data_IF_680027889289
#
_entry.id   IF_680027889289
#
_cell.length_a   1.000
_cell.length_b   1.000
_cell.length_c   1.000
_cell.angle_alpha   90.00
_cell.angle_beta   90.00
_cell.angle_gamma   90.00
#
_symmetry.space_group_name_H-M   'P 1'
#
loop_
_entity.id
_entity.type
_entity.pdbx_description
1 polymer ?
#
# COMPACT_ATOMS: atom_id res chain seq x y z
N UNK A 1 -16.15 -15.22 -2.52
CA UNK A 1 -16.56 -15.09 -1.74
C UNK A 1 -15.50 -15.28 -0.62
N UNK A 2 -15.47 -14.38 0.76
CA UNK A 2 -14.23 -13.81 1.37
C UNK A 2 -14.10 -15.42 1.73
N UNK A 3 -12.39 -16.04 1.58
CA UNK A 3 -12.10 -17.00 2.46
C UNK A 3 -11.21 -16.76 4.05
N UNK A 4 -11.59 -17.69 4.59
CA UNK A 4 -10.85 -17.50 6.08
C UNK A 4 -9.78 -18.00 5.56
N UNK A 5 -8.52 -17.31 6.63
CA UNK A 5 -7.21 -17.59 6.31
C UNK A 5 -7.04 -18.36 7.76
N UNK A 6 -6.65 -19.90 7.61
CA UNK A 6 -5.96 -20.62 8.52
C UNK A 6 -5.00 -20.35 9.21
N UNK A 7 -4.57 -20.47 10.42
CA UNK A 7 -3.15 -19.73 11.06
C UNK A 7 -2.00 -20.44 10.37
N UNK A 8 -1.81 -21.41 9.23
CA UNK A 8 -0.84 -21.92 8.60
C UNK A 8 -0.71 -21.27 7.55
N UNK A 9 -1.87 -20.42 6.77
CA UNK A 9 -2.01 -19.30 5.93
C UNK A 9 -1.52 -18.16 6.25
N UNK A 10 -1.94 -17.78 7.44
CA UNK A 10 -1.11 -16.48 8.08
C UNK A 10 0.44 -16.33 8.17
N UNK A 11 0.70 -17.57 8.36
CA UNK A 11 2.35 -17.63 8.57
C UNK A 11 2.55 -17.63 6.68
N UNK A 12 2.55 -18.04 6.15
CA UNK A 12 2.47 -17.60 4.93
C UNK A 12 2.50 -16.15 4.31
N UNK A 13 1.70 -15.88 4.49
CA UNK A 13 1.03 -13.95 4.24
C UNK A 13 2.26 -13.22 5.02
N UNK A 14 2.21 -13.28 6.49
CA UNK A 14 3.46 -13.02 7.50
C UNK A 14 5.06 -12.64 6.50
N UNK A 15 5.38 -14.24 5.61
CA UNK A 15 6.46 -13.99 5.70
C UNK A 15 6.90 -13.19 4.29
N UNK A 16 6.02 -13.20 3.07
CA UNK A 16 5.66 -12.57 1.90
C UNK A 16 5.52 -11.02 1.60
N UNK A 17 4.31 -10.83 3.22
CA UNK A 17 4.32 -9.34 4.01
C UNK A 17 5.59 -8.52 4.43
N UNK A 18 6.54 -9.69 5.04
CA UNK A 18 7.57 -8.92 5.26
C UNK A 18 8.51 -8.72 4.56
N UNK A 19 8.99 -9.76 3.26
CA UNK A 19 9.32 -9.50 2.36
C UNK A 19 9.23 -7.78 1.11
N UNK A 20 7.65 -7.68 1.53
CA UNK A 20 7.62 -6.81 0.46
C UNK A 20 7.71 -5.54 1.10
N UNK A 21 7.18 -5.69 2.63
CA UNK A 21 7.62 -4.14 3.29
C UNK A 21 9.21 -4.26 3.46
N UNK A 22 10.01 -5.15 3.72
CA UNK A 22 11.70 -4.81 3.83
C UNK A 22 11.76 -4.44 2.20
N UNK A 23 11.43 -4.77 1.30
CA UNK A 23 11.55 -4.40 -0.16
C UNK A 23 11.26 -2.50 -0.28
N UNK A 24 9.94 -2.19 0.28
CA UNK A 24 9.47 -1.24 0.15
C UNK A 24 10.67 0.34 1.43
N UNK A 25 10.71 -0.42 2.66
CA UNK A 25 11.52 0.30 3.47
C UNK A 25 12.88 0.54 2.73
N UNK A 26 13.59 -0.22 1.88
CA UNK A 26 15.18 0.00 1.54
C UNK A 26 14.88 0.69 0.34
N UNK A 27 14.11 0.52 -0.39
CA UNK A 27 13.91 0.99 -1.71
C UNK A 27 13.35 2.92 -1.84
N UNK A 28 12.34 2.47 0.09
CA UNK A 28 12.48 4.07 0.73
C UNK A 28 13.64 5.15 0.83
N UNK A 29 15.02 4.09 1.46
CA UNK A 29 15.85 4.84 1.53
C UNK A 29 16.50 5.06 0.28
N UNK A 30 16.89 4.54 -0.53
CA UNK A 30 17.22 5.34 -2.09
C UNK A 30 16.37 7.07 -2.33
N UNK A 31 15.06 7.14 -1.73
CA UNK A 31 14.56 8.15 -2.34
C UNK A 31 15.37 9.33 -2.34
N UNK A 32 15.75 10.38 -2.95
CA UNK A 32 16.41 11.54 -3.04
C UNK A 32 16.34 12.52 -4.18
N UNK A 33 16.31 13.42 -4.41
CA UNK A 33 16.69 14.34 -5.65
C UNK A 33 17.31 13.86 -6.58
N UNK A 34 17.46 13.63 -8.56
CA UNK A 34 17.90 13.53 -9.26
C UNK A 34 17.57 11.42 -9.48
N UNK A 35 17.50 11.07 -8.51
CA UNK A 35 16.76 9.23 -8.83
C UNK A 35 15.96 9.48 -9.94
N UNK A 36 15.90 8.69 -10.81
CA UNK A 36 14.77 8.19 -11.56
C UNK A 36 13.99 6.97 -11.03
N UNK A 37 12.84 6.56 -11.07
CA UNK A 37 11.58 5.94 -10.35
C UNK A 37 11.77 4.79 -11.19
N UNK A 38 12.44 4.72 -12.33
CA UNK A 38 13.42 3.00 -12.87
C UNK A 38 13.97 2.61 -11.91
N UNK A 39 15.66 3.55 -10.84
CA UNK A 39 16.41 3.34 -10.97
C UNK A 39 16.04 1.85 -9.08
N UNK A 40 14.73 2.82 -8.80
CA UNK A 40 13.84 2.49 -7.57
C UNK A 40 13.32 0.98 -8.14
N UNK A 41 12.23 1.16 -9.29
CA UNK A 41 12.12 -0.12 -9.46
C UNK A 41 12.67 -1.17 -9.96
N UNK A 42 14.22 -1.04 -10.41
CA UNK A 42 15.11 -2.21 -10.76
C UNK A 42 15.31 -2.66 -9.02
N UNK A 43 15.95 -1.34 -8.59
CA UNK A 43 16.44 -1.88 -7.10
C UNK A 43 15.42 -2.56 -6.15
N UNK A 44 14.16 -2.82 -5.91
CA UNK A 44 12.98 -3.27 -5.77
C UNK A 44 13.14 -4.57 -6.36
N UNK A 45 13.56 -4.54 -7.48
CA UNK A 45 13.42 -5.89 -8.20
C UNK A 45 14.47 -6.79 -7.81
N UNK A 46 15.07 -6.64 -7.82
CA UNK A 46 16.43 -6.87 -7.58
C UNK A 46 16.53 -7.46 -5.89
N UNK A 47 16.02 -6.80 -5.05
CA UNK A 47 15.97 -7.21 -3.60
C UNK A 47 15.25 -8.48 -3.44
N UNK A 48 13.72 -8.09 -4.02
CA UNK A 48 12.98 -9.10 -3.96
C UNK A 48 13.15 -10.52 -4.63
N UNK A 49 13.78 -10.45 -5.90
CA UNK A 49 14.67 -11.99 -6.18
C UNK A 49 15.68 -12.46 -5.65
N UNK A 50 16.28 -11.58 -5.16
CA UNK A 50 17.47 -12.07 -4.79
C UNK A 50 17.15 -12.86 -3.33
N UNK A 51 16.24 -12.45 -2.12
CA UNK A 51 15.33 -13.00 -1.27
C UNK A 51 14.14 -14.25 -1.69
N UNK A 52 14.57 -14.78 -2.54
CA UNK A 52 13.54 -15.67 -2.90
C UNK A 52 12.32 -15.28 -3.39
N UNK A 53 12.16 -14.41 -3.53
CA UNK A 53 10.41 -13.64 -3.85
C UNK A 53 10.03 -13.49 -5.27
N UNK A 54 9.22 -13.64 -6.06
CA UNK A 54 8.75 -12.98 -7.06
C UNK A 54 7.83 -11.58 -7.45
N UNK A 55 8.16 -10.30 -8.00
CA UNK A 55 7.14 -9.19 -7.77
C UNK A 55 6.42 -9.24 -8.33
N UNK A 56 4.89 -8.61 -7.07
CA UNK A 56 3.75 -9.36 -7.47
C UNK A 56 3.23 -8.59 -8.40
N UNK A 57 4.05 -7.14 -8.94
CA UNK A 57 3.04 -6.55 -9.97
C UNK A 57 3.69 -6.59 -11.20
N UNK A 58 4.45 -6.85 -11.32
CA UNK A 58 5.31 -7.34 -12.50
C UNK A 58 4.34 -8.02 -13.69
N UNK A 59 3.88 -8.02 -14.69
CA UNK A 59 3.23 -8.88 -15.61
C UNK A 59 1.93 -8.64 -14.83
N UNK A 60 1.47 -8.60 -13.81
CA UNK A 60 -0.20 -8.31 -13.17
C UNK A 60 -0.82 -7.64 -14.13
N UNK A 61 -2.00 -8.30 -14.67
CA UNK A 61 -2.70 -7.37 -16.20
C UNK A 61 -2.07 -6.40 -16.74
N UNK A 62 -0.43 -6.83 -17.06
CA UNK A 62 -0.10 -6.19 -18.09
C UNK A 62 0.72 -4.80 -17.56
N UNK A 63 0.76 -4.50 -16.03
CA UNK A 63 1.75 -3.94 -15.30
C UNK A 63 3.42 -4.44 -16.05
N UNK A 64 4.01 -3.57 -16.32
CA UNK A 64 5.28 -3.42 -16.66
C UNK A 64 6.40 -3.05 -15.22
N UNK A 65 6.18 -2.53 -14.16
CA UNK A 65 6.87 -2.51 -13.48
C UNK A 65 7.08 -3.50 -11.91
N UNK A 66 7.35 -3.54 -11.42
CA UNK A 66 7.92 -4.31 -10.21
C UNK A 66 7.08 -3.30 -8.85
N UNK A 67 7.09 -2.06 -9.01
CA UNK A 67 6.69 -0.90 -8.22
C UNK A 67 5.77 0.27 -9.00
N UNK A 68 4.45 0.44 -8.25
CA UNK A 68 3.81 1.65 -8.73
C UNK A 68 4.79 2.93 -7.97
N UNK A 69 4.85 3.94 -9.12
CA UNK A 69 5.93 5.14 -8.48
C UNK A 69 5.01 6.58 -8.88
N UNK A 70 3.99 6.47 -7.93
CA UNK A 70 3.33 7.71 -8.22
C UNK A 70 3.52 8.95 -7.40
N UNK A 71 3.94 10.06 -8.29
CA UNK A 71 4.92 11.19 -7.80
C UNK A 71 3.60 12.38 -7.79
N UNK A 72 3.77 13.36 -6.87
CA UNK A 72 2.83 14.17 -6.41
C UNK A 72 1.35 14.00 -6.25
N UNK A 73 0.28 14.54 -7.10
CA UNK A 73 -0.85 14.08 -7.65
C UNK A 73 -1.34 12.91 -8.48
N UNK A 74 -0.36 11.98 -8.35
CA UNK A 74 -0.77 10.92 -9.20
C UNK A 74 -1.25 10.05 -8.34
N UNK A 75 -2.41 9.73 -8.57
CA UNK A 75 -2.67 9.06 -6.90
C UNK A 75 -2.75 7.71 -7.14
N UNK A 76 -2.46 6.65 -7.99
CA UNK A 76 -1.86 5.28 -8.07
C UNK A 76 -1.67 4.84 -9.25
N UNK A 77 -0.94 3.75 -9.64
CA UNK A 77 0.09 3.03 -10.86
C UNK A 77 0.86 3.85 -11.62
N UNK A 78 1.53 4.76 -10.80
CA UNK A 78 2.40 5.16 -11.34
C UNK A 78 3.72 3.98 -12.21
N UNK A 79 3.97 4.18 -13.57
CA UNK A 79 4.77 3.72 -14.30
C UNK A 79 6.37 3.99 -13.94
N UNK A 80 7.15 3.35 -13.76
CA UNK A 80 8.34 3.42 -13.13
C UNK A 80 8.90 3.94 -14.71
N UNK A 81 9.68 4.60 -14.74
CA UNK A 81 10.71 5.03 -16.45
C UNK A 81 11.88 6.05 -15.89
N UNK A 82 13.10 5.75 -16.59
CA UNK A 82 14.34 6.30 -16.55
C UNK A 82 13.97 8.33 -17.07
N UNK A 83 13.22 8.50 -17.32
CA UNK A 83 12.63 10.04 -17.72
C UNK A 83 11.98 10.50 -16.64
N UNK A 84 11.31 10.23 -15.44
CA UNK A 84 10.63 10.55 -14.68
C UNK A 84 11.86 10.38 -13.06
N UNK A 85 12.46 11.83 -13.29
CA UNK A 85 13.43 11.96 -12.25
C UNK A 85 12.77 12.77 -11.03
N UNK A 86 12.77 12.29 -10.04
CA UNK A 86 12.52 12.67 -8.58
C UNK A 86 13.34 13.94 -7.96
N UNK A 87 12.44 15.41 -7.72
CA UNK A 87 12.84 16.73 -7.69
C UNK A 87 12.55 16.96 -6.34
N UNK A 88 13.54 18.08 -5.80
CA UNK A 88 13.51 18.46 -4.24
C UNK A 88 12.16 18.67 -4.17
N UNK A 89 11.51 18.46 -2.94
CA UNK A 89 10.12 19.13 -2.77
C UNK A 89 9.02 17.88 -2.99
N UNK A 90 9.23 17.11 -3.90
CA UNK A 90 8.12 16.14 -4.78
C UNK A 90 7.54 15.10 -3.22
N UNK A 91 6.73 14.52 -3.72
CA UNK A 91 6.07 13.43 -2.41
C UNK A 91 6.17 12.17 -3.58
N UNK A 92 6.72 11.12 -3.57
CA UNK A 92 6.18 9.76 -4.07
C UNK A 92 5.80 8.76 -3.48
N UNK A 93 4.76 8.14 -3.76
CA UNK A 93 4.06 6.88 -2.78
C UNK A 93 4.38 5.83 -3.83
N UNK A 94 5.14 5.27 -3.03
CA UNK A 94 5.84 3.76 -3.85
C UNK A 94 5.17 2.63 -2.92
N UNK A 95 4.33 1.66 -4.12
CA UNK A 95 3.37 0.35 -3.88
C UNK A 95 3.94 -0.64 -4.55
N UNK A 96 4.38 -1.69 -4.00
CA UNK A 96 5.40 -2.79 -4.11
C UNK A 96 4.64 -4.01 -3.27
N UNK A 97 4.54 -5.41 -4.55
CA UNK A 97 4.17 -6.86 -3.79
C UNK A 97 5.24 -7.72 -3.84
N UNK A 98 5.28 -8.74 -2.72
CA UNK A 98 5.95 -9.83 -3.16
C UNK A 98 5.26 -10.91 -2.96
N UNK A 99 5.60 -11.65 -3.96
CA UNK A 99 5.12 -13.47 -4.04
C UNK A 99 6.26 -14.39 -3.30
N UNK A 100 5.77 -15.21 -2.67
CA UNK A 100 6.81 -15.92 -2.04
C UNK A 100 5.71 -17.65 -1.30
N UNK A 101 6.12 -18.72 -2.17
CA UNK A 101 5.85 -19.94 -2.21
C UNK A 101 3.79 -19.78 -2.14
N UNK A 102 3.56 -18.81 -3.35
CA UNK A 102 2.86 -18.84 -3.91
C UNK A 102 1.40 -18.18 -2.65
N UNK A 103 1.93 -17.06 -1.71
CA UNK A 103 1.24 -16.47 -0.86
C UNK A 103 1.91 -14.61 -1.34
N UNK A 104 0.84 -13.95 -1.41
CA UNK A 104 0.77 -12.34 -2.09
C UNK A 104 1.19 -11.67 -0.85
N UNK A 105 2.29 -10.57 -0.55
CA UNK A 105 2.35 -9.50 0.20
C UNK A 105 2.32 -8.21 -0.21
N UNK A 106 1.85 -7.09 0.11
CA UNK A 106 1.58 -5.99 -0.62
C UNK A 106 1.55 -4.75 0.19
N UNK A 107 2.19 -4.03 0.49
CA UNK A 107 2.43 -2.81 1.30
C UNK A 107 2.98 -1.82 -0.21
N UNK A 108 2.53 -0.06 0.94
CA UNK A 108 2.75 1.36 0.57
C UNK A 108 3.35 2.04 1.21
N UNK A 109 4.28 2.61 0.76
CA UNK A 109 4.43 4.18 1.63
C UNK A 109 4.45 5.39 1.17
N UNK A 110 4.32 6.54 0.90
CA UNK A 110 4.50 7.64 0.70
C UNK A 110 5.81 8.45 1.41
N UNK A 111 6.84 8.96 0.68
CA UNK A 111 8.08 9.37 0.86
C UNK A 111 8.33 10.71 0.18
N UNK A 112 9.31 11.62 1.58
CA UNK A 112 9.41 12.72 0.96
C UNK A 112 10.71 12.91 0.18
N UNK A 113 10.96 13.35 -0.98
CA UNK A 113 11.40 13.65 -1.84
C UNK A 113 12.59 15.35 -1.43
N UNK A 114 13.95 15.22 -0.42
CA UNK A 114 14.43 15.82 0.04
C UNK A 114 13.61 16.76 1.01
N UNK A 115 13.51 18.18 1.17
CA UNK A 115 12.83 18.74 1.99
C UNK A 115 11.32 19.14 1.33
N UNK A 116 10.26 19.09 2.01
CA UNK A 116 8.93 19.38 1.01
C UNK A 116 8.01 20.30 1.76
N UNK A 117 6.99 21.01 1.50
CA UNK A 117 6.34 21.82 2.31
C UNK A 117 5.57 21.56 3.61
N UNK A 118 5.08 22.30 4.06
CA UNK A 118 4.48 21.99 5.26
C UNK A 118 2.69 21.35 4.91
N UNK A 119 2.33 21.77 4.11
CA UNK A 119 1.24 21.74 3.65
C UNK A 119 1.19 20.33 3.58
N UNK A 120 2.23 19.64 2.41
CA UNK A 120 3.00 18.17 1.96
C UNK A 120 3.15 17.09 3.41
N UNK A 121 3.69 17.69 4.05
CA UNK A 121 4.15 17.50 6.01
C UNK A 121 2.83 16.79 6.12
N UNK A 122 1.92 17.91 6.45
CA UNK A 122 0.75 17.82 6.66
C UNK A 122 -0.44 16.57 6.19
N UNK A 123 -0.75 16.48 5.33
CA UNK A 123 -1.13 15.60 4.25
C UNK A 123 -0.59 14.34 4.49
N UNK A 124 0.80 13.86 5.02
CA UNK A 124 1.47 12.58 5.30
C UNK A 124 1.13 12.30 6.80
N UNK A 125 0.98 13.30 7.37
CA UNK A 125 0.70 13.03 8.81
C UNK A 125 -0.58 12.50 8.95
N UNK A 126 -1.63 13.35 8.38
CA UNK A 126 -2.74 12.95 8.35
C UNK A 126 -3.08 11.56 7.88
N UNK A 127 -2.69 11.29 6.70
CA UNK A 127 -3.10 9.85 6.22
C UNK A 127 -2.40 8.71 6.92
N UNK A 128 -0.72 9.02 7.42
CA UNK A 128 -0.77 7.84 8.07
C UNK A 128 -1.13 7.72 9.32
N UNK A 129 -2.02 9.02 9.92
CA UNK A 129 -2.68 8.78 10.95
C UNK A 129 -4.04 7.94 10.95
N UNK A 130 -4.61 8.58 9.32
CA UNK A 130 -5.43 7.74 8.99
C UNK A 130 -5.68 6.04 8.81
N UNK A 131 -4.06 5.75 8.54
CA UNK A 131 -4.40 4.16 8.50
C UNK A 131 -3.93 3.51 9.92
N UNK A 132 -3.12 4.24 10.92
CA UNK A 132 -3.40 3.94 12.27
C UNK A 132 -4.56 3.62 12.98
N UNK A 133 -5.55 4.05 12.73
CA UNK A 133 -6.83 4.60 13.39
C UNK A 133 -7.68 3.39 12.45
N UNK A 134 -7.38 3.35 11.15
CA UNK A 134 -8.20 1.67 10.58
C UNK A 134 -7.48 0.78 11.24
N UNK A 135 -6.17 0.28 11.25
CA UNK A 135 -5.92 -0.83 11.95
C UNK A 135 -6.56 -0.98 13.16
N UNK A 136 -6.74 -0.07 14.11
CA UNK A 136 -7.63 -0.15 15.17
C UNK A 136 -8.60 -0.64 15.04
N UNK A 137 -9.56 -0.01 14.00
CA UNK A 137 -11.14 -1.04 13.61
C UNK A 137 -10.85 -2.03 13.13
N UNK A 138 -9.65 -2.93 12.39
CA UNK A 138 -9.65 -4.13 12.02
C UNK A 138 -9.48 -5.10 13.10
N UNK A 139 -10.52 -4.98 14.33
CA UNK A 139 -10.78 -6.09 14.84
C UNK A 139 -11.73 -7.33 14.91
N UNK A 140 -11.78 -8.41 15.10
CA UNK A 140 -13.21 -9.40 15.24
C UNK A 140 -14.65 -8.90 15.59
N UNK A 141 -15.61 -8.54 15.01
CA UNK A 141 -16.92 -7.93 15.36
C UNK A 141 -16.98 -6.56 15.26
N UNK A 142 -16.12 -5.84 14.60
CA UNK A 142 -16.53 -4.79 14.14
C UNK A 142 -16.74 -5.09 12.12
N UNK A 143 -17.29 -3.65 12.00
CA UNK A 143 -17.48 -3.70 10.28
C UNK A 143 -16.55 -3.05 9.66
N UNK A 144 -16.45 -3.69 8.14
CA UNK A 144 -15.57 -2.55 7.20
C UNK A 144 -15.83 -0.91 6.82
N UNK A 145 -17.33 -1.04 7.19
CA UNK A 145 -17.83 0.39 7.38
C UNK A 145 -16.94 0.97 8.79
N UNK A 146 -16.75 0.51 9.99
CA UNK A 146 -15.81 0.94 10.63
C UNK A 146 -14.66 1.66 10.81
N UNK A 147 -13.70 0.73 9.51
CA UNK A 147 -12.51 0.71 9.09
C UNK A 147 -12.46 1.86 8.06
N UNK A 148 -13.25 1.92 7.35
CA UNK A 148 -13.80 3.45 6.79
C UNK A 148 -14.27 4.46 6.85
N UNK A 149 -15.29 4.54 7.96
CA UNK A 149 -15.30 5.79 8.68
C UNK A 149 -14.04 6.31 9.68
N UNK A 150 -13.04 5.44 10.12
CA UNK A 150 -11.82 6.29 10.96
C UNK A 150 -11.36 6.79 9.82
N UNK A 151 -11.07 6.11 8.54
CA UNK A 151 -10.07 6.79 7.54
C UNK A 151 -11.08 8.01 6.86
N UNK A 152 -12.28 8.54 6.74
CA UNK A 152 -13.18 9.31 6.37
C UNK A 152 -13.09 10.50 7.45
N UNK A 153 -13.44 9.85 8.45
CA UNK A 153 -13.75 10.87 9.63
C UNK A 153 -12.67 11.67 9.95
N UNK A 154 -11.78 10.94 9.98
CA UNK A 154 -9.92 11.66 10.27
C UNK A 154 -9.61 12.80 9.19
N UNK A 155 -9.31 12.62 8.05
CA UNK A 155 -9.15 13.44 6.75
C UNK A 155 -9.88 14.36 6.84
N UNK A 156 -11.76 14.34 6.88
CA UNK A 156 -12.33 15.28 6.68
C UNK A 156 -12.26 16.49 8.01
N UNK A 157 -11.69 16.14 9.03
CA UNK A 157 -11.79 16.56 10.08
C UNK A 157 -10.32 17.69 9.87
N UNK A 158 -9.99 17.82 9.40
CA UNK A 158 -8.10 17.90 8.69
C UNK A 158 -8.60 18.76 7.41
N UNK A 159 -9.67 18.72 6.82
CA UNK A 159 -9.46 19.47 5.46
C UNK A 159 -9.64 18.75 4.46
N UNK A 160 -9.00 17.48 4.68
CA UNK A 160 -8.92 16.15 3.13
C UNK A 160 -9.82 16.02 3.05
N UNK A 161 -10.11 15.59 1.30
CA UNK A 161 -10.95 14.43 0.80
C UNK A 161 -10.75 12.93 1.08
N UNK A 162 -11.79 11.86 0.82
CA UNK A 162 -11.11 10.73 0.30
C UNK A 162 -11.60 10.64 -1.24
N UNK A 163 -10.75 9.59 -1.66
CA UNK A 163 -10.51 8.99 -2.81
C UNK A 163 -11.30 7.80 -3.26
N UNK A 164 -12.45 7.94 -3.91
CA UNK A 164 -13.48 6.78 -3.54
C UNK A 164 -13.46 5.36 -4.48
N UNK A 165 -12.71 6.19 -5.85
CA UNK A 165 -12.97 5.27 -7.07
C UNK A 165 -11.16 4.11 -6.52
N UNK A 166 -10.51 3.78 -5.85
CA UNK A 166 -9.49 3.03 -5.64
C UNK A 166 -9.95 2.52 -4.00
N UNK A 167 -10.29 1.44 -3.52
CA UNK A 167 -10.16 0.98 -2.50
C UNK A 167 -9.10 0.15 -1.75
N UNK A 168 -8.90 -0.52 -0.72
CA UNK A 168 -7.98 -1.53 -0.53
C UNK A 168 -9.35 -2.92 0.06
N UNK A 169 -8.36 -3.76 -0.34
CA UNK A 169 -9.01 -5.14 -1.17
C UNK A 169 -8.27 -6.07 -0.09
N UNK A 170 -8.80 -7.37 0.30
CA UNK A 170 -8.24 -8.39 0.38
C UNK A 170 -7.16 -9.08 -0.15
N UNK A 171 -6.04 -9.86 0.10
CA UNK A 171 -5.18 -10.29 0.04
C UNK A 171 -4.77 -12.05 0.28
N UNK A 172 -3.96 -12.74 -0.51
CA UNK A 172 -3.76 -14.46 -0.02
C UNK A 172 -3.10 -15.03 -1.16
N UNK A 173 -3.79 -15.51 -1.53
CA UNK A 173 -3.20 -16.51 -3.10
C UNK A 173 -3.27 -15.78 -4.39
N UNK A 174 -3.99 -14.80 -4.38
CA UNK A 174 -4.56 -13.84 -5.56
C UNK A 174 -3.84 -12.55 -4.45
N UNK A 175 -3.35 -11.52 -5.43
CA UNK A 175 -3.12 -10.06 -5.29
C UNK A 175 -4.09 -9.44 -4.68
N UNK A 176 -5.79 -9.34 -5.75
CA UNK A 176 -7.01 -8.87 -4.85
C UNK A 176 -7.79 -10.16 -4.73
N UNK A 177 -7.91 -10.32 -3.17
CA UNK A 177 -9.05 -11.00 -3.25
C UNK A 177 -10.43 -9.70 -2.33
N UNK A 178 -11.63 -10.57 -2.01
CA UNK A 178 -12.82 -10.14 -1.27
C UNK A 178 -11.94 -9.96 0.52
N UNK A 179 -12.35 -9.51 1.29
CA UNK A 179 -13.59 -8.37 0.41
C UNK A 179 -12.81 -6.93 -0.30
N UNK A 180 -13.72 -6.08 -0.79
CA UNK A 180 -13.04 -4.56 -1.18
C UNK A 180 -13.47 -4.11 0.33
N UNK A 181 -12.09 -3.06 0.76
CA UNK A 181 -12.29 -2.38 1.89
C UNK A 181 -12.21 -0.52 1.60
N UNK A 182 -13.57 -0.32 1.64
CA UNK A 182 -13.46 1.17 1.20
C UNK A 182 -12.62 2.22 2.40
N UNK A 183 -12.03 3.23 1.87
CA UNK A 183 -11.50 4.39 2.84
C UNK A 183 -12.74 5.25 3.29
N UNK A 184 -14.08 4.97 3.05
CA UNK A 184 -15.10 5.52 3.66
C UNK A 184 -15.78 4.76 4.32
N UNK A 185 -17.05 4.82 5.01
CA UNK A 185 -17.78 4.15 5.52
C UNK A 185 -18.94 4.79 6.78
N UNK A 186 -19.98 4.29 6.96
CA UNK A 186 -20.98 4.22 8.32
C UNK A 186 -20.36 3.31 8.73
N UNK A 187 -20.48 3.97 10.69
CA UNK A 187 -20.20 2.70 11.78
C UNK A 187 -21.56 1.25 11.64
N UNK A 188 -20.75 0.60 12.37
CA UNK A 188 -21.63 -0.50 12.05
C UNK A 188 -22.53 -1.23 10.66
N UNK A 189 -21.64 -1.03 9.39
CA UNK A 189 -22.37 -1.50 8.45
C UNK A 189 -21.56 -2.05 7.56
N UNK A 190 -22.00 -2.68 6.81
CA UNK A 190 -21.16 -3.36 5.67
C UNK A 190 -20.37 -5.04 6.23
N UNK A 191 -19.78 -5.81 5.56
CA UNK A 191 -19.18 -7.37 6.04
C UNK A 191 -18.59 -7.01 7.39
N UNK A 192 -19.33 -8.13 8.39
CA UNK A 192 -18.55 -8.13 10.35
C UNK A 192 -17.06 -8.94 10.03
N UNK A 193 -15.87 -8.18 10.20
CA UNK A 193 -14.64 -8.80 10.40
C UNK A 193 -15.18 -9.82 10.98
N UNK A 194 -14.17 -11.17 10.92
CA UNK A 194 -14.35 -12.52 11.56
C UNK A 194 -12.56 -13.00 11.40
N UNK A 195 -12.42 -13.36 12.75
CA UNK A 195 -11.16 -14.13 12.68
C UNK A 195 -10.69 -14.59 11.35
N UNK A 196 -9.27 -14.87 10.85
CA UNK A 196 -8.98 -15.03 9.49
C UNK A 196 -8.84 -14.45 7.82
N UNK A 197 -9.87 -13.07 8.54
CA UNK A 197 -9.75 -12.11 7.02
C UNK A 197 -8.64 -11.67 6.99
N UNK A 198 -8.25 -11.55 5.71
CA UNK A 198 -6.86 -10.53 5.38
C UNK A 198 -7.18 -9.90 4.26
#
# INVERSE_FOLDING_TARGET
MIKLKSPQDIEGLKVCGALSKEALRLTGEMVRPGISTWELDKFCEDFIRMHGGVPGFKGYGGFPGTICASINDEVVHGIPSRDRILCEGDIISIDTGATVNGWVGDNAWTFAVGHISDDRKALLEVTRDCLALAIEQAVPGNHLGDIGYAVQSHAQKHGYGVIREYVGHGIGRKMHEEPNVPNYGHRGFGIKLEIGMV
#
